data_IF_359731592413
#
_entry.id   IF_359731592413
#
_cell.length_a   1.000
_cell.length_b   1.000
_cell.length_c   1.000
_cell.angle_alpha   90.00
_cell.angle_beta   90.00
_cell.angle_gamma   90.00
#
_symmetry.space_group_name_H-M   'P 1'
#
loop_
_entity.id
_entity.type
_entity.pdbx_description
1 polymer ?
#
# COMPACT_ATOMS: atom_id res chain seq x y z
N UNK A 1 -1.59 -21.80 -11.17
CA UNK A 1 -1.75 -20.09 -11.93
C UNK A 1 -1.38 -19.73 -10.89
N UNK A 2 -0.11 -18.50 -10.69
CA UNK A 2 -0.47 -17.70 -10.24
C UNK A 2 -0.34 -16.31 -10.05
N UNK A 3 -0.72 -15.32 -9.40
CA UNK A 3 -1.08 -14.24 -10.10
C UNK A 3 0.18 -12.90 -9.41
N UNK A 4 0.39 -12.50 -9.95
CA UNK A 4 2.08 -11.82 -9.96
C UNK A 4 1.44 -10.02 -9.68
N UNK A 5 1.80 -9.75 -8.43
CA UNK A 5 1.44 -8.38 -7.93
C UNK A 5 2.71 -7.38 -7.71
N UNK A 6 2.33 -6.79 -7.70
CA UNK A 6 3.40 -5.14 -7.86
C UNK A 6 2.62 -4.66 -6.99
N UNK A 7 3.61 -4.16 -5.28
CA UNK A 7 3.27 -3.36 -4.39
C UNK A 7 4.39 -2.11 -4.19
N UNK A 8 3.72 -1.14 -3.97
CA UNK A 8 4.42 0.82 -3.61
C UNK A 8 4.31 0.40 -2.11
N UNK A 9 5.16 1.06 -1.45
CA UNK A 9 5.78 1.72 -0.05
C UNK A 9 5.54 3.23 -0.77
N UNK A 10 4.66 4.29 -1.12
CA UNK A 10 5.81 5.29 -1.46
C UNK A 10 6.23 6.20 -0.47
N UNK A 11 7.30 7.09 -1.16
CA UNK A 11 8.01 8.04 -0.85
C UNK A 11 8.93 8.67 -1.19
N UNK A 12 9.03 9.66 -1.16
CA UNK A 12 10.07 10.70 -2.00
C UNK A 12 11.00 10.73 -1.90
N UNK A 13 11.84 10.28 -0.70
CA UNK A 13 13.08 9.64 -1.13
C UNK A 13 13.61 8.35 -1.27
N UNK A 14 12.72 7.91 -0.49
CA UNK A 14 12.71 6.41 -0.38
C UNK A 14 11.60 5.75 -1.12
N UNK A 15 11.16 4.96 -2.12
CA UNK A 15 9.87 4.26 -2.91
C UNK A 15 10.37 2.65 -2.60
N UNK A 16 9.29 2.33 -1.73
CA UNK A 16 10.12 0.80 -2.09
C UNK A 16 8.99 -0.04 -2.76
N UNK A 17 9.56 -0.90 -3.52
CA UNK A 17 9.11 -1.85 -4.64
C UNK A 17 8.98 -3.24 -4.11
N UNK A 18 7.91 -4.25 -4.31
CA UNK A 18 8.13 -5.19 -4.01
C UNK A 18 7.24 -6.04 -5.36
N UNK A 19 7.79 -7.14 -5.66
CA UNK A 19 7.14 -8.05 -6.78
C UNK A 19 6.79 -9.58 -6.14
N UNK A 20 6.00 -10.08 -6.20
CA UNK A 20 5.72 -11.25 -5.54
C UNK A 20 4.62 -12.07 -6.74
N UNK A 21 5.22 -13.21 -6.84
CA UNK A 21 4.05 -14.18 -7.19
C UNK A 21 2.84 -15.20 -6.61
N UNK A 22 1.79 -14.58 -6.87
CA UNK A 22 0.97 -15.63 -5.17
C UNK A 22 0.52 -16.27 -6.34
N UNK A 23 0.08 -17.70 -5.56
CA UNK A 23 -0.96 -18.87 -5.94
C UNK A 23 -1.61 -19.00 -5.78
N UNK A 24 -2.96 -19.53 -6.05
CA UNK A 24 -4.20 -19.73 -5.76
C UNK A 24 -4.67 -20.19 -4.16
N UNK A 25 -3.35 -21.26 -3.96
CA UNK A 25 -3.45 -22.06 -2.27
C UNK A 25 -2.75 -20.88 -1.03
N UNK A 26 -2.54 -19.55 -1.70
CA UNK A 26 -1.72 -18.61 -1.17
C UNK A 26 -0.15 -18.25 -0.98
N UNK A 27 0.05 -19.40 -1.25
CA UNK A 27 1.39 -19.75 -1.04
C UNK A 27 2.23 -18.28 -2.36
N UNK A 28 3.35 -17.72 -1.59
CA UNK A 28 4.10 -16.20 -2.27
C UNK A 28 5.22 -17.15 -2.66
N UNK A 29 6.00 -16.18 -3.80
CA UNK A 29 7.05 -16.55 -4.02
C UNK A 29 7.72 -15.19 -4.32
N UNK A 30 9.21 -14.42 -3.86
CA UNK A 30 10.03 -13.44 -4.13
C UNK A 30 10.15 -13.32 -5.77
N UNK A 31 9.23 -12.17 -6.36
CA UNK A 31 10.08 -11.74 -7.60
C UNK A 31 10.90 -11.22 -7.48
N UNK A 32 10.90 -9.69 -7.20
CA UNK A 32 11.69 -8.98 -7.06
C UNK A 32 11.45 -7.83 -6.30
N UNK A 33 12.76 -6.73 -5.83
CA UNK A 33 12.75 -6.29 -4.58
C UNK A 33 13.79 -5.42 -4.77
N UNK A 34 13.21 -3.71 -4.31
CA UNK A 34 14.12 -2.64 -4.70
C UNK A 34 13.50 -1.52 -4.40
N UNK A 35 14.38 -0.46 -3.99
CA UNK A 35 13.71 0.98 -4.02
C UNK A 35 14.32 1.65 -4.70
N UNK A 36 13.26 2.34 -5.19
CA UNK A 36 13.86 3.58 -5.81
C UNK A 36 14.20 4.98 -4.90
N UNK A 37 15.40 5.15 -5.24
CA UNK A 37 15.97 6.53 -4.65
C UNK A 37 16.17 7.71 -5.14
N UNK A 38 15.01 8.98 -4.60
CA UNK A 38 15.97 10.52 -4.88
C UNK A 38 17.01 11.30 -4.06
N UNK A 39 17.39 12.52 -4.50
CA UNK A 39 18.75 12.82 -3.53
C UNK A 39 17.68 14.07 -3.21
N UNK A 40 17.44 14.08 -1.88
CA UNK A 40 16.76 15.52 -1.00
C UNK A 40 16.77 17.16 -1.89
N UNK A 41 18.31 17.12 -2.44
CA UNK A 41 18.39 18.39 -3.13
C UNK A 41 17.52 18.48 -4.31
N UNK A 42 17.55 17.14 -4.86
CA UNK A 42 16.58 17.68 -6.41
C UNK A 42 15.33 18.27 -6.31
N UNK A 43 15.05 19.26 -7.45
CA UNK A 43 13.69 19.87 -7.17
C UNK A 43 12.92 19.01 -7.42
N UNK A 44 11.53 19.07 -6.73
CA UNK A 44 10.19 18.01 -6.88
C UNK A 44 9.70 17.20 -7.79
N UNK A 45 9.88 17.91 -8.82
CA UNK A 45 9.32 17.49 -9.95
C UNK A 45 10.63 16.87 -10.32
N UNK A 46 11.79 16.94 -10.46
CA UNK A 46 12.85 15.73 -10.77
C UNK A 46 12.85 14.71 -10.01
N UNK A 47 12.00 14.82 -8.92
CA UNK A 47 11.98 13.35 -7.76
C UNK A 47 10.36 12.56 -8.33
N UNK A 48 9.56 13.54 -8.88
CA UNK A 48 8.36 12.53 -9.17
C UNK A 48 8.52 12.02 -10.33
N UNK A 49 9.93 12.75 -11.29
CA UNK A 49 9.83 12.03 -12.60
C UNK A 49 10.71 10.91 -12.77
N UNK A 50 11.94 11.15 -11.74
CA UNK A 50 12.96 9.67 -11.44
C UNK A 50 12.17 8.48 -10.68
N UNK A 51 11.24 8.61 -9.83
CA UNK A 51 10.46 7.67 -9.02
C UNK A 51 9.84 7.00 -10.41
N UNK A 52 8.65 8.00 -10.98
CA UNK A 52 7.39 7.33 -12.19
C UNK A 52 8.78 7.07 -12.91
N UNK A 53 9.53 7.48 -13.67
CA UNK A 53 10.44 6.15 -14.70
C UNK A 53 10.87 4.76 -14.03
N UNK A 54 11.44 5.34 -12.84
CA UNK A 54 12.00 3.53 -12.24
C UNK A 54 10.68 2.79 -11.98
N UNK A 55 9.31 3.54 -11.46
CA UNK A 55 8.54 2.26 -11.59
C UNK A 55 7.37 1.52 -12.69
N UNK A 56 7.97 3.01 -13.78
CA UNK A 56 7.11 2.06 -15.28
C UNK A 56 8.33 1.39 -15.75
N UNK A 57 9.51 1.16 -16.07
CA UNK A 57 10.58 -0.01 -16.04
C UNK A 57 10.18 -0.65 -15.42
N UNK A 58 10.26 -0.70 -13.98
CA UNK A 58 9.71 -1.99 -13.50
C UNK A 58 8.17 -2.72 -13.80
N UNK A 59 7.09 -1.86 -14.18
CA UNK A 59 6.35 -2.06 -14.51
C UNK A 59 6.41 -3.08 -16.07
N UNK A 60 7.10 -2.23 -16.83
CA UNK A 60 7.45 -3.13 -18.43
C UNK A 60 8.46 -4.64 -18.39
N UNK A 61 9.36 -4.50 -17.19
CA UNK A 61 10.37 -5.57 -16.81
C UNK A 61 9.36 -6.65 -16.18
N UNK A 62 8.44 -6.62 -15.40
CA UNK A 62 7.71 -7.94 -14.56
C UNK A 62 6.44 -7.76 -15.24
N UNK A 63 5.68 -7.10 -15.73
CA UNK A 63 4.00 -7.02 -16.26
C UNK A 63 3.10 -7.84 -15.72
N UNK A 64 3.44 -7.34 -13.97
CA UNK A 64 2.13 -7.87 -12.88
C UNK A 64 1.07 -7.84 -13.67
N UNK A 65 -0.32 -8.30 -13.18
CA UNK A 65 -1.50 -8.66 -13.46
C UNK A 65 -2.21 -7.80 -12.46
N UNK A 66 -1.71 -7.53 -10.99
CA UNK A 66 -2.21 -6.68 -10.13
C UNK A 66 -1.26 -5.71 -9.65
N UNK A 67 -1.82 -4.35 -9.34
CA UNK A 67 -1.07 -2.59 -8.64
C UNK A 67 -1.78 -2.75 -7.22
N UNK A 68 -0.58 -2.69 -6.41
CA UNK A 68 -0.92 -2.36 -5.01
C UNK A 68 0.03 -1.04 -4.38
N UNK A 69 -1.13 -0.30 -3.55
CA UNK A 69 -0.05 0.83 -2.61
C UNK A 69 -0.71 1.00 -1.52
N UNK A 70 0.33 1.45 -0.19
CA UNK A 70 -0.26 1.70 1.20
C UNK A 70 -1.02 3.04 0.64
N UNK A 71 -2.37 2.98 1.28
CA UNK A 71 -3.14 3.97 1.51
C UNK A 71 -2.42 4.84 2.77
N UNK A 72 -2.71 6.38 2.51
CA UNK A 72 -1.67 7.69 2.74
C UNK A 72 -3.04 7.90 3.66
N UNK A 73 -2.64 8.00 5.21
CA UNK A 73 -2.66 8.52 5.77
C UNK A 73 -2.28 9.84 6.81
N UNK A 74 -3.54 11.14 6.61
CA UNK A 74 -2.89 12.43 7.21
C UNK A 74 -2.95 13.00 8.28
N UNK A 75 -2.88 12.20 9.37
CA UNK A 75 -3.49 12.23 10.58
C UNK A 75 -2.66 13.35 11.63
N UNK A 76 -1.15 12.58 11.45
CA UNK A 76 0.05 13.95 11.90
C UNK A 76 1.10 14.39 11.72
N UNK A 77 0.88 13.85 10.26
CA UNK A 77 2.48 14.63 9.41
C UNK A 77 2.10 15.34 7.85
N UNK A 78 1.49 16.39 8.25
CA UNK A 78 0.87 17.10 7.05
C UNK A 78 2.42 17.75 5.77
N UNK A 79 3.41 17.89 6.28
CA UNK A 79 4.42 17.81 5.40
C UNK A 79 4.87 17.27 5.01
N UNK A 80 5.33 15.84 5.50
CA UNK A 80 5.52 15.05 4.57
C UNK A 80 4.38 13.90 3.67
N UNK A 81 3.20 13.56 4.42
CA UNK A 81 2.17 13.13 3.33
C UNK A 81 1.72 13.51 2.50
N UNK A 82 2.04 15.19 1.85
CA UNK A 82 1.43 15.60 0.68
C UNK A 82 2.97 15.21 -0.41
N UNK A 83 4.18 14.75 -0.15
CA UNK A 83 5.21 14.02 -0.76
C UNK A 83 4.68 12.81 -1.30
N UNK A 84 4.06 12.05 -0.22
CA UNK A 84 3.93 10.43 -0.50
C UNK A 84 2.25 10.26 -1.19
N UNK A 85 1.55 11.01 -0.76
CA UNK A 85 -0.16 11.27 -1.90
C UNK A 85 0.76 11.78 -3.41
N UNK A 86 1.87 12.61 -3.41
CA UNK A 86 1.85 12.75 -4.95
C UNK A 86 2.62 11.62 -5.65
N UNK A 87 3.77 10.75 -4.94
CA UNK A 87 4.37 9.79 -5.51
C UNK A 87 3.09 8.48 -5.55
N UNK A 88 2.16 8.55 -4.69
CA UNK A 88 0.91 7.37 -4.91
C UNK A 88 0.18 7.84 -5.74
N UNK A 89 0.07 9.19 -6.46
CA UNK A 89 -0.70 9.53 -7.51
C UNK A 89 0.45 9.26 -9.29
N UNK A 90 1.61 9.70 -9.02
CA UNK A 90 2.12 8.93 -10.15
C UNK A 90 2.11 7.65 -10.35
N UNK A 91 2.56 6.81 -9.24
CA UNK A 91 2.34 5.45 -9.25
C UNK A 91 0.73 4.58 -9.78
N UNK A 92 0.04 5.85 -9.51
CA UNK A 92 -1.95 5.67 -10.18
C UNK A 92 -1.86 5.58 -11.31
N UNK A 93 -0.69 6.67 -11.82
CA UNK A 93 -1.22 6.76 -13.39
C UNK A 93 -0.30 6.02 -13.94
N UNK A 94 1.23 5.67 -13.73
CA UNK A 94 1.66 4.74 -14.32
C UNK A 94 1.25 3.16 -14.32
N UNK A 95 0.24 3.14 -13.34
CA UNK A 95 -0.75 1.48 -13.72
C UNK A 95 -1.48 1.69 -14.68
N UNK A 96 -2.55 2.76 -14.01
CA UNK A 96 -3.60 3.02 -14.85
C UNK A 96 -3.09 2.97 -16.67
N UNK A 97 -2.10 3.91 -17.24
CA UNK A 97 -1.56 3.42 -18.20
C UNK A 97 -1.33 2.06 -19.19
N UNK A 98 -1.02 1.10 -17.97
CA UNK A 98 -1.37 -0.21 -18.01
C UNK A 98 -2.71 -1.03 -18.12
N UNK A 99 -3.47 -0.55 -17.62
CA UNK A 99 -5.21 -0.74 -17.03
C UNK A 99 -5.09 -1.58 -16.25
N UNK A 100 -4.32 -1.69 -15.20
CA UNK A 100 -3.70 -2.41 -14.01
C UNK A 100 -4.80 -1.65 -13.17
N UNK A 101 -5.84 -2.55 -12.31
CA UNK A 101 -6.65 -2.25 -11.67
C UNK A 101 -5.20 -2.11 -10.15
N UNK A 102 -5.28 -0.78 -9.42
CA UNK A 102 -5.10 -0.49 -8.06
C UNK A 102 -5.54 -0.39 -6.85
N UNK A 103 -4.90 -1.70 -5.87
CA UNK A 103 -5.72 -1.32 -4.67
C UNK A 103 -5.04 -1.28 -4.00
N UNK A 104 -5.97 0.06 -2.73
CA UNK A 104 -5.20 0.71 -1.89
C UNK A 104 -5.82 -0.06 -0.22
N UNK A 105 -4.82 -0.25 0.70
CA UNK A 105 -4.24 -1.06 1.52
C UNK A 105 -4.05 -0.17 2.82
N UNK A 106 -4.23 -0.75 4.23
CA UNK A 106 -4.25 0.29 4.85
C UNK A 106 -2.87 -0.15 5.75
N UNK A 107 -2.11 0.36 6.46
CA UNK A 107 -1.12 0.08 7.41
C UNK A 107 -1.74 -1.37 8.21
N UNK A 108 -3.05 -1.26 8.80
CA UNK A 108 -3.59 -1.94 9.97
C UNK A 108 -4.22 -3.10 8.78
N UNK A 109 -4.60 -2.66 7.82
CA UNK A 109 -4.50 -4.16 6.86
C UNK A 109 -3.58 -4.82 6.67
N UNK A 110 -2.68 -4.39 6.20
CA UNK A 110 -1.73 -5.30 5.80
C UNK A 110 -1.17 -6.05 6.95
N UNK A 111 -0.85 -5.28 8.14
CA UNK A 111 -0.56 -6.21 9.55
C UNK A 111 -1.46 -7.38 10.04
N UNK A 112 -2.19 -6.66 9.44
CA UNK A 112 -3.62 -8.04 9.47
C UNK A 112 -3.45 -8.85 8.61
N UNK A 113 -3.34 -9.03 7.64
CA UNK A 113 -3.05 -9.64 6.56
C UNK A 113 -1.63 -10.73 6.89
N UNK A 114 -0.75 -9.66 7.20
CA UNK A 114 0.47 -10.70 7.66
C UNK A 114 0.73 -11.64 8.83
N UNK A 115 0.02 -10.76 9.89
CA UNK A 115 1.02 -11.38 11.18
C UNK A 115 -0.59 -11.80 11.98
N UNK A 116 -1.51 -11.64 11.11
CA UNK A 116 -3.13 -11.96 11.95
C UNK A 116 -3.47 -10.86 13.19
N UNK A 117 -2.60 -9.83 13.49
CA UNK A 117 -3.19 -8.81 14.16
C UNK A 117 -2.39 -7.23 13.31
N UNK A 118 -3.66 -6.58 13.43
CA UNK A 118 -3.62 -5.16 12.57
C UNK A 118 -2.92 -4.01 13.78
N UNK A 119 -2.37 -4.43 14.78
CA UNK A 119 -1.58 -3.26 15.77
C UNK A 119 -0.07 -4.21 15.74
N UNK A 120 -0.23 -4.83 14.79
CA UNK A 120 1.74 -5.39 15.16
C UNK A 120 2.56 -4.66 14.73
N UNK A 121 4.09 -4.87 15.39
CA UNK A 121 4.95 -3.85 15.13
C UNK A 121 5.90 -4.10 13.88
N UNK A 122 6.28 -3.47 13.39
CA UNK A 122 7.21 -3.26 11.91
C UNK A 122 7.97 -4.47 11.90
N UNK A 123 8.49 -4.79 13.01
CA UNK A 123 9.57 -5.78 12.91
C UNK A 123 8.82 -7.39 13.11
N UNK A 124 7.88 -6.82 13.59
CA UNK A 124 7.05 -8.24 13.33
C UNK A 124 6.78 -8.68 11.78
N UNK A 125 6.32 -7.87 11.15
CA UNK A 125 5.92 -8.10 10.03
C UNK A 125 6.79 -8.35 8.79
N UNK A 126 8.53 -7.67 9.07
CA UNK A 126 9.03 -7.85 8.40
C UNK A 126 9.48 -9.30 8.69
N UNK A 127 9.33 -9.55 9.85
CA UNK A 127 10.27 -11.29 9.97
C UNK A 127 8.65 -12.07 9.44
N UNK A 128 7.35 -12.15 9.24
CA UNK A 128 6.65 -13.01 8.97
C UNK A 128 6.21 -12.81 7.28
N UNK A 129 7.29 -11.56 6.62
CA UNK A 129 7.37 -11.20 5.17
C UNK A 129 8.31 -11.95 4.63
N UNK A 130 9.43 -12.00 5.45
CA UNK A 130 10.74 -13.49 5.23
C UNK A 130 10.08 -14.62 5.52
N UNK A 131 9.62 -14.95 6.47
CA UNK A 131 8.85 -16.25 6.84
C UNK A 131 8.25 -17.01 5.51
N UNK A 132 7.47 -16.07 4.90
CA UNK A 132 6.22 -16.10 3.75
C UNK A 132 6.63 -16.03 2.64
N UNK A 133 7.99 -15.70 2.45
CA UNK A 133 8.46 -15.49 0.81
C UNK A 133 9.79 -17.00 1.25
N UNK A 134 10.02 -17.93 2.38
CA UNK A 134 10.41 -18.70 2.37
C UNK A 134 12.44 -18.20 2.57
N UNK A 135 12.78 -16.59 3.21
CA UNK A 135 13.93 -16.10 2.49
C UNK A 135 14.53 -16.83 3.93
N UNK A 136 16.15 -16.79 3.69
CA UNK A 136 16.93 -17.34 5.17
C UNK A 136 17.05 -15.77 6.41
N UNK A 137 17.55 -14.84 5.72
CA UNK A 137 17.31 -13.15 6.00
C UNK A 137 16.04 -12.42 5.84
N UNK A 138 16.05 -11.16 6.74
CA UNK A 138 15.22 -10.16 6.65
C UNK A 138 15.33 -9.57 4.71
N UNK A 139 14.48 -9.27 4.18
CA UNK A 139 14.74 -8.92 3.30
C UNK A 139 14.92 -7.18 3.34
N UNK A 140 16.06 -6.94 3.01
CA UNK A 140 17.00 -5.74 2.75
C UNK A 140 17.11 -4.84 1.40
N UNK A 141 16.54 -3.56 1.05
CA UNK A 141 16.55 -2.79 2.59
C UNK A 141 15.06 -2.28 2.94
N UNK A 142 14.93 -2.52 4.70
CA UNK A 142 13.80 -2.51 5.56
C UNK A 142 12.45 -1.89 4.50
N UNK A 143 12.81 -0.65 4.00
CA UNK A 143 11.26 -0.12 3.46
C UNK A 143 10.82 -1.35 2.27
N UNK A 144 11.74 -1.90 1.67
CA UNK A 144 11.46 -2.99 0.48
C UNK A 144 10.87 -4.41 1.01
N UNK A 145 10.71 -4.63 2.24
CA UNK A 145 9.67 -5.76 3.27
C UNK A 145 8.20 -4.80 3.43
N UNK A 146 7.85 -3.55 3.12
CA UNK A 146 6.59 -2.68 3.89
C UNK A 146 5.77 -3.13 2.06
N UNK A 147 6.83 -2.83 0.78
CA UNK A 147 6.31 -3.09 -0.17
C UNK A 147 5.71 -4.72 -0.43
N UNK A 148 6.65 -5.53 -0.36
CA UNK A 148 6.32 -6.89 -0.24
C UNK A 148 4.81 -7.46 0.50
N UNK A 149 4.83 -6.57 1.83
CA UNK A 149 3.68 -7.02 3.07
C UNK A 149 2.36 -6.31 2.26
N UNK A 150 2.67 -5.34 1.10
CA UNK A 150 1.69 -4.47 0.30
C UNK A 150 1.29 -5.60 -0.45
N UNK A 151 2.07 -5.70 -1.11
CA UNK A 151 1.68 -7.07 -2.71
C UNK A 151 0.78 -8.05 -1.74
N UNK A 152 1.55 -8.76 -0.61
CA UNK A 152 0.63 -9.96 -0.21
C UNK A 152 -0.08 -9.79 0.11
N UNK A 153 -0.37 -8.72 1.12
CA UNK A 153 -1.98 -8.21 1.74
C UNK A 153 -2.83 -8.30 0.09
N UNK A 154 -2.68 -7.40 -0.47
CA UNK A 154 -3.13 -7.70 -1.61
C UNK A 154 -3.85 -8.93 -2.74
N UNK A 155 -2.92 -9.72 -2.79
CA UNK A 155 -2.97 -10.91 -3.78
C UNK A 155 -3.87 -12.07 -2.19
N UNK A 156 -3.74 -11.98 -0.79
CA UNK A 156 -4.42 -12.39 0.14
C UNK A 156 -5.82 -11.54 0.14
N UNK A 157 -6.34 -10.53 -0.38
CA UNK A 157 -7.92 -9.90 0.37
C UNK A 157 -8.22 -10.45 -1.64
N UNK A 158 -7.83 -10.36 -2.68
CA UNK A 158 -8.57 -10.38 -3.48
C UNK A 158 -8.66 -11.82 -4.25
N UNK A 159 -9.94 -12.15 -4.42
CA UNK A 159 -9.68 -13.50 -5.25
C UNK A 159 -8.94 -13.39 -6.52
N UNK A 160 -8.22 -14.28 -6.46
CA UNK A 160 -7.55 -14.97 -7.51
C UNK A 160 -8.54 -15.75 -8.91
N UNK A 161 -9.35 -14.72 -9.66
CA UNK A 161 -10.17 -15.02 -10.33
C UNK A 161 -9.79 -15.15 -11.87
N UNK A 162 -9.78 -16.23 -12.91
CA UNK A 162 -9.46 -15.69 -14.20
C UNK A 162 -10.14 -14.43 -15.17
N UNK A 163 -9.48 -13.96 -15.90
CA UNK A 163 -10.32 -12.70 -16.39
C UNK A 163 -10.80 -11.16 -15.64
N UNK A 164 -9.59 -10.68 -16.16
CA UNK A 164 -10.30 -9.11 -16.06
C UNK A 164 -11.61 -8.52 -16.47
N UNK A 165 -12.35 -8.45 -15.30
CA UNK A 165 -13.33 -7.55 -15.03
C UNK A 165 -12.76 -6.02 -15.15
N UNK A 166 -12.90 -5.21 -15.50
CA UNK A 166 -12.59 -3.74 -15.32
C UNK A 166 -13.76 -3.38 -13.94
N UNK A 167 -13.33 -2.83 -13.50
CA UNK A 167 -13.53 -2.01 -12.15
C UNK A 167 -15.75 -2.28 -12.14
N UNK A 168 -15.48 -2.79 -11.30
CA UNK A 168 -16.79 -2.55 -10.64
C UNK A 168 -16.14 -2.65 -8.89
N UNK A 169 -16.49 -1.86 -8.26
CA UNK A 169 -16.28 -1.04 -6.70
C UNK A 169 -17.71 -2.45 -6.12
N UNK A 170 -16.69 -3.18 -5.91
CA UNK A 170 -17.56 -4.44 -5.13
C UNK A 170 -17.97 -3.19 -3.58
N UNK A 171 -18.46 -2.18 -3.78
CA UNK A 171 -19.29 -1.83 -2.69
C UNK A 171 -20.63 -2.32 -2.69
N UNK A 172 -20.91 -3.42 -2.11
CA UNK A 172 -21.93 -4.10 -1.26
C UNK A 172 -21.00 -4.43 0.26
N UNK A 173 -20.99 -3.00 1.18
CA UNK A 173 -20.97 -3.71 2.54
C UNK A 173 -22.50 -4.57 3.10
N UNK A 174 -22.36 -5.79 3.23
CA UNK A 174 -23.47 -6.09 4.65
C UNK A 174 -23.87 -4.91 5.01
N UNK A 175 -25.19 -4.49 5.36
CA UNK A 175 -25.45 -3.16 5.88
C UNK A 175 -25.65 -2.87 7.42
N UNK A 176 -24.45 -3.68 8.07
CA UNK A 176 -24.40 -3.87 9.16
C UNK A 176 -22.41 -3.25 9.64
N UNK A 177 -22.28 -2.05 9.91
CA UNK A 177 -21.31 -2.06 10.43
C UNK A 177 -20.67 -2.78 11.07
N UNK A 178 -18.88 -3.20 10.80
CA UNK A 178 -18.84 -3.52 12.32
C UNK A 178 -18.72 -3.55 13.76
N UNK A 179 -18.53 -4.34 14.62
CA UNK A 179 -18.87 -3.42 15.87
C UNK A 179 -17.41 -2.22 16.03
N UNK A 180 -16.66 -2.87 15.14
CA UNK A 180 -15.11 -1.45 15.35
C UNK A 180 -15.60 -0.17 14.54
N UNK A 181 -16.31 -0.32 13.42
CA UNK A 181 -16.43 0.70 12.09
C UNK A 181 -17.37 1.64 13.08
N UNK A 182 -18.26 0.73 13.83
CA UNK A 182 -19.50 1.54 14.96
C UNK A 182 -18.34 2.39 16.29
N UNK A 183 -17.50 1.73 16.82
CA UNK A 183 -17.12 2.12 17.70
C UNK A 183 -15.80 3.36 17.37
N UNK A 184 -15.40 3.22 16.35
CA UNK A 184 -14.85 4.51 15.43
C UNK A 184 -15.79 5.96 15.61
N UNK A 185 -16.92 5.57 14.33
CA UNK A 185 -18.17 6.47 14.42
C UNK A 185 -18.43 7.36 15.60
N UNK A 186 -18.22 6.37 16.72
CA UNK A 186 -18.73 6.88 17.91
C UNK A 186 -17.92 7.45 18.47
N UNK A 187 -16.17 7.48 18.35
CA UNK A 187 -15.31 8.38 18.96
C UNK A 187 -15.20 9.95 18.21
N UNK A 188 -15.69 9.79 16.27
CA UNK A 188 -15.39 11.00 15.83
C UNK A 188 -16.71 11.61 16.27
N UNK A 189 -17.92 11.57 16.32
CA UNK A 189 -19.23 12.16 16.80
C UNK A 189 -18.99 13.17 18.05
N UNK A 190 -18.36 12.30 19.46
CA UNK A 190 -17.88 12.55 20.50
C UNK A 190 -16.93 13.81 20.26
N UNK A 191 -15.69 13.60 19.27
CA UNK A 191 -14.95 14.23 18.86
C UNK A 191 -15.39 16.46 18.16
N UNK A 192 -15.96 15.44 17.74
CA UNK A 192 -16.56 17.01 16.56
C UNK A 192 -17.70 17.68 17.53
N UNK A 193 -18.07 17.03 18.84
CA UNK A 193 -18.95 17.92 18.96
C UNK A 193 -18.58 18.59 20.68
N UNK A 194 -17.28 18.49 21.01
CA UNK A 194 -16.22 18.54 22.03
C UNK A 194 -15.66 20.30 21.18
N UNK A 195 -15.90 20.47 19.84
CA UNK A 195 -15.06 21.38 19.28
C UNK A 195 -16.34 22.49 18.68
N UNK A 196 -16.77 23.21 19.85
CA UNK A 196 -17.72 24.06 19.44
C UNK A 196 -17.35 25.49 19.45
N UNK A 197 -17.20 26.39 18.71
CA UNK A 197 -16.53 27.84 18.09
C UNK A 197 -17.14 28.64 19.79
N UNK A 198 -16.26 28.83 20.21
CA UNK A 198 -16.08 30.23 21.09
C UNK A 198 -16.34 31.50 20.84
N UNK A 199 -17.62 32.15 20.62
CA UNK A 199 -17.50 33.24 20.19
C UNK A 199 -16.90 34.39 20.88
N UNK A 200 -15.55 35.17 19.72
CA UNK A 200 -15.08 36.37 20.36
C UNK A 200 -16.28 37.49 20.09
N UNK A 201 -16.42 37.88 21.32
CA UNK A 201 -17.64 38.80 21.51
C UNK A 201 -16.39 40.45 21.31
N UNK A 202 -16.75 41.19 20.35
CA UNK A 202 -16.42 42.35 20.39
C UNK A 202 -16.32 43.31 21.30
#
# INVERSE_FOLDING_TARGET
MSVRVFGIDPGLTRCGVGIVDVAANRTAKLVHVSVIRTAPELPLEQRLLAIGTGIEELLDEYEPAAFAIERVFAQHNLRTVMGTAQISGVAMHAAAKRRLAVGLHTPSEVKAAITGYGAAEKKQVQVMVARILGLADLPKPADAADALAIAICHAWRTPVGPEGSGGEATDAPSSRLTPAQQAWHAAERSTRASVAPRRLTK
#
